data_IF_809295848369
#
_entry.id   IF_809295848369
#
_cell.length_a   1.000
_cell.length_b   1.000
_cell.length_c   1.000
_cell.angle_alpha   90.00
_cell.angle_beta   90.00
_cell.angle_gamma   90.00
#
_symmetry.space_group_name_H-M   'P 1'
#
loop_
_entity.id
_entity.type
_entity.pdbx_description
1 polymer ?
#
# COMPACT_ATOMS: atom_id res chain seq x y z
N UNK A 1 -41.28 12.28 15.45
CA UNK A 1 -39.96 13.51 15.21
C UNK A 1 -38.64 12.48 14.88
N UNK A 2 -37.76 12.94 14.44
CA UNK A 2 -36.05 12.33 13.98
C UNK A 2 -35.77 12.34 15.50
N UNK A 3 -34.17 11.41 14.95
CA UNK A 3 -33.09 11.35 14.28
C UNK A 3 -32.22 9.90 13.72
N UNK A 4 -32.34 9.89 12.56
CA UNK A 4 -30.84 9.14 12.30
C UNK A 4 -29.79 8.75 13.18
N UNK A 5 -28.93 7.66 13.31
CA UNK A 5 -27.86 7.62 14.46
C UNK A 5 -27.13 5.63 13.25
N UNK A 6 -26.38 6.70 12.07
CA UNK A 6 -25.54 5.69 11.29
C UNK A 6 -23.99 5.53 11.78
N UNK A 7 -24.06 4.06 12.22
CA UNK A 7 -22.46 3.87 11.98
C UNK A 7 -22.70 2.30 11.97
N UNK A 8 -22.27 1.66 11.01
CA UNK A 8 -22.05 0.68 10.16
C UNK A 8 -21.03 -0.40 10.41
N UNK A 9 -21.32 -1.53 10.60
CA UNK A 9 -20.58 -2.61 11.43
C UNK A 9 -19.71 -3.32 10.29
N UNK A 10 -18.77 -3.39 10.51
CA UNK A 10 -17.76 -4.60 10.04
C UNK A 10 -16.55 -5.32 10.95
N UNK A 11 -17.64 -6.45 11.58
CA UNK A 11 -16.22 -7.18 12.55
C UNK A 11 -15.00 -7.54 11.19
N UNK A 12 -13.98 -7.24 11.71
CA UNK A 12 -12.75 -7.55 10.89
C UNK A 12 -12.37 -8.91 11.26
N UNK A 13 -12.42 -9.59 10.11
CA UNK A 13 -12.04 -11.00 9.92
C UNK A 13 -10.53 -11.45 9.30
N UNK A 14 -10.12 -11.20 10.60
CA UNK A 14 -8.68 -11.42 10.51
C UNK A 14 -8.08 -12.96 9.73
N UNK A 15 -8.61 -12.92 8.49
CA UNK A 15 -7.43 -13.95 7.85
C UNK A 15 -6.29 -14.44 7.74
N UNK A 16 -5.89 -15.83 8.41
CA UNK A 16 -4.85 -16.26 8.77
C UNK A 16 -3.34 -15.96 8.00
N UNK A 17 -2.70 -15.17 8.56
CA UNK A 17 -1.07 -14.90 7.83
C UNK A 17 -1.38 -14.94 6.38
N UNK A 18 -1.45 -14.42 5.88
CA UNK A 18 -1.32 -14.35 4.23
C UNK A 18 0.08 -13.05 4.27
N UNK A 19 0.90 -13.48 3.69
CA UNK A 19 2.01 -12.84 3.32
C UNK A 19 1.58 -11.75 2.42
N UNK A 20 2.00 -10.35 2.69
CA UNK A 20 1.61 -9.40 1.47
C UNK A 20 2.10 -9.88 0.21
N UNK A 21 3.62 -10.10 0.27
CA UNK A 21 4.22 -10.30 -0.81
C UNK A 21 3.07 -11.51 -1.57
N UNK A 22 2.60 -12.56 -1.32
CA UNK A 22 1.69 -13.28 -2.35
C UNK A 22 0.62 -12.92 -2.79
N UNK A 23 0.31 -11.25 -2.92
CA UNK A 23 -0.33 -10.92 -3.67
C UNK A 23 0.08 -9.84 -4.84
N UNK A 24 1.50 -10.07 -5.13
CA UNK A 24 2.66 -9.16 -5.72
C UNK A 24 3.01 -9.95 -6.84
N UNK A 25 2.85 -9.73 -8.03
CA UNK A 25 3.46 -10.56 -9.42
C UNK A 25 5.26 -10.57 -9.62
N UNK A 26 5.19 -11.81 -10.00
CA UNK A 26 7.08 -11.85 -9.35
C UNK A 26 7.79 -10.79 -9.75
N UNK A 27 7.77 -9.90 -10.90
CA UNK A 27 8.81 -8.19 -10.95
C UNK A 27 8.56 -7.85 -9.80
N UNK A 28 7.71 -7.74 -9.12
CA UNK A 28 7.07 -6.85 -8.02
C UNK A 28 7.71 -7.53 -6.89
N UNK A 29 8.37 -8.93 -6.67
CA UNK A 29 8.83 -9.06 -5.10
C UNK A 29 10.52 -9.54 -5.63
N UNK A 30 11.30 -8.91 -6.84
CA UNK A 30 12.46 -8.32 -6.58
C UNK A 30 13.13 -7.52 -6.29
N UNK A 31 14.03 -7.27 -5.51
CA UNK A 31 14.97 -6.49 -5.20
C UNK A 31 14.22 -5.74 -3.82
N UNK A 32 13.99 -6.25 -3.18
CA UNK A 32 13.02 -5.46 -2.25
C UNK A 32 13.41 -5.29 -0.73
N UNK A 33 14.83 -5.92 -0.67
CA UNK A 33 15.91 -4.81 0.19
C UNK A 33 16.86 -3.62 -0.56
N UNK A 34 16.05 -2.87 -1.40
CA UNK A 34 16.95 -2.24 -2.47
C UNK A 34 16.08 -0.73 -2.56
N UNK A 35 16.94 0.39 -2.83
CA UNK A 35 15.89 1.54 -2.77
C UNK A 35 14.79 1.73 -3.81
N UNK A 36 14.53 1.47 -3.82
CA UNK A 36 12.70 2.08 -4.58
C UNK A 36 12.48 3.71 -5.42
N UNK A 37 12.88 4.55 -4.25
CA UNK A 37 12.75 5.77 -4.18
C UNK A 37 14.54 5.76 -3.90
N UNK A 38 15.57 6.94 -5.07
CA UNK A 38 16.93 6.86 -4.71
C UNK A 38 17.09 8.24 -4.28
N UNK A 39 15.91 8.54 -4.25
CA UNK A 39 15.90 10.65 -3.78
C UNK A 39 15.73 10.92 -2.33
N UNK A 40 15.04 9.98 -2.23
CA UNK A 40 15.07 9.86 -0.68
C UNK A 40 15.37 8.74 0.45
N UNK A 41 16.17 7.85 -0.74
CA UNK A 41 16.70 6.50 0.25
C UNK A 41 15.99 5.38 0.69
N UNK A 42 14.46 5.38 -0.03
CA UNK A 42 13.64 4.47 0.76
C UNK A 42 13.37 3.02 0.05
N UNK A 43 14.05 2.03 0.84
CA UNK A 43 13.73 1.00 0.44
C UNK A 43 12.26 0.43 -0.32
N UNK A 44 12.53 -0.48 -1.26
CA UNK A 44 10.99 -0.73 -1.57
C UNK A 44 9.97 -1.86 -0.71
N UNK A 45 10.78 -2.62 0.56
CA UNK A 45 10.36 -3.01 1.72
C UNK A 45 9.25 -2.24 1.97
N UNK A 46 9.79 -0.91 2.70
CA UNK A 46 9.12 0.25 3.26
C UNK A 46 8.01 1.42 2.73
N UNK A 47 8.18 0.72 1.59
CA UNK A 47 6.76 1.17 1.02
C UNK A 47 5.78 0.03 1.42
N UNK A 48 6.25 -1.16 0.87
CA UNK A 48 5.09 -2.40 0.87
C UNK A 48 4.46 -1.93 2.45
N UNK A 49 5.47 -1.85 3.58
CA UNK A 49 4.84 -2.02 5.03
C UNK A 49 3.54 -0.82 5.03
N UNK A 50 4.11 0.25 4.71
CA UNK A 50 3.26 1.76 4.61
C UNK A 50 2.12 1.19 3.72
N UNK A 51 2.10 0.29 2.69
CA UNK A 51 0.84 0.03 2.40
C UNK A 51 0.03 -1.30 2.77
N UNK A 52 0.66 -1.76 3.38
CA UNK A 52 0.16 -3.10 4.54
C UNK A 52 -0.38 -2.43 6.01
N UNK A 53 0.17 -1.28 6.42
CA UNK A 53 -0.47 -0.30 7.51
C UNK A 53 -1.36 0.42 6.97
N UNK A 54 -1.88 0.16 5.99
CA UNK A 54 -3.02 1.31 5.43
C UNK A 54 -2.88 2.30 4.38
N UNK A 55 -1.87 2.40 4.04
CA UNK A 55 -1.38 3.66 2.97
C UNK A 55 -1.89 3.66 1.72
N UNK A 56 -3.09 3.61 1.44
CA UNK A 56 -3.56 3.61 0.25
C UNK A 56 -3.72 4.23 -1.08
N UNK A 57 -3.24 5.34 -1.08
CA UNK A 57 -2.72 6.50 -1.55
C UNK A 57 -1.68 6.95 -1.83
N UNK A 58 -0.85 7.56 -2.84
CA UNK A 58 0.27 7.93 -3.33
C UNK A 58 0.68 9.33 -2.32
N UNK A 59 -0.30 10.01 -1.70
CA UNK A 59 0.12 11.13 -1.04
C UNK A 59 0.22 10.41 0.57
N UNK A 60 -0.71 9.42 0.92
CA UNK A 60 -0.37 8.86 2.12
C UNK A 60 0.82 8.00 2.18
N UNK A 61 1.61 7.56 0.99
CA UNK A 61 2.98 6.69 1.14
C UNK A 61 3.89 8.04 1.19
N UNK A 62 3.40 9.16 0.06
CA UNK A 62 4.95 10.19 0.91
C UNK A 62 4.92 10.72 1.72
N UNK A 63 3.50 10.85 2.84
CA UNK A 63 3.31 11.38 4.28
C UNK A 63 4.32 10.31 5.30
N UNK A 64 4.10 9.15 5.00
CA UNK A 64 4.82 7.93 5.36
C UNK A 64 6.08 7.38 5.33
N UNK A 65 6.60 7.53 3.90
CA UNK A 65 7.91 7.26 3.49
C UNK A 65 8.85 8.39 2.95
N UNK A 66 8.50 9.44 2.89
CA UNK A 66 8.61 10.02 1.80
C UNK A 66 9.43 10.42 0.23
N UNK A 67 8.62 8.73 -0.19
CA UNK A 67 8.77 8.40 -1.49
C UNK A 67 8.19 9.35 -2.09
N UNK A 68 8.50 9.61 -3.64
CA UNK A 68 7.49 10.48 -4.69
C UNK A 68 7.31 11.74 -4.53
N UNK A 69 8.65 12.49 -3.42
CA UNK A 69 8.94 13.78 -3.18
C UNK A 69 9.84 14.64 -4.26
N UNK A 70 10.78 13.47 -4.58
CA UNK A 70 11.66 13.89 -5.46
C UNK A 70 11.48 14.19 -7.09
N UNK A 71 12.18 13.60 -7.74
CA UNK A 71 11.75 13.13 -9.04
C UNK A 71 10.73 12.83 -9.50
N UNK A 72 10.21 11.90 -8.78
CA UNK A 72 8.79 10.98 -9.31
C UNK A 72 9.43 9.99 -10.09
N UNK A 73 10.61 9.85 -10.20
CA UNK A 73 10.81 8.31 -11.42
C UNK A 73 10.29 7.03 -10.37
N UNK A 74 10.22 6.90 -9.22
CA UNK A 74 9.32 5.89 -8.61
C UNK A 74 7.94 5.49 -8.47
N UNK A 75 6.97 6.81 -8.97
CA UNK A 75 5.49 7.10 -8.60
C UNK A 75 5.17 5.61 -9.38
N UNK A 76 5.23 6.03 -10.61
CA UNK A 76 4.59 4.37 -11.41
C UNK A 76 4.56 3.18 -10.70
N UNK A 77 6.45 2.83 -9.89
CA UNK A 77 6.16 1.07 -9.19
C UNK A 77 5.68 1.66 -7.86
N UNK A 78 5.24 2.25 -7.47
CA UNK A 78 4.46 2.99 -6.34
C UNK A 78 3.22 2.74 -6.20
N UNK A 79 2.25 3.17 -7.08
CA UNK A 79 0.85 3.01 -8.00
C UNK A 79 0.64 1.22 -7.91
N UNK A 80 1.49 0.92 -8.98
CA UNK A 80 1.43 -0.78 -8.76
C UNK A 80 1.56 -1.52 -7.61
N UNK A 81 2.42 -0.67 -6.85
CA UNK A 81 1.97 -1.54 -5.48
C UNK A 81 0.93 -1.32 -4.90
N UNK A 82 0.56 -0.61 -4.83
CA UNK A 82 -0.87 0.25 -4.56
C UNK A 82 -1.96 -1.16 -5.02
N UNK A 83 -2.13 -0.33 -5.95
CA UNK A 83 -2.69 -1.31 -6.93
C UNK A 83 -3.03 -3.04 -6.82
N UNK A 84 -2.08 -3.91 -6.92
CA UNK A 84 -1.71 -4.64 -5.73
C UNK A 84 -2.01 -5.41 -5.06
N UNK A 85 -1.99 -4.84 -4.10
CA UNK A 85 -2.07 -5.01 -2.70
C UNK A 85 -3.14 -4.29 -1.76
N UNK A 86 -3.87 -3.41 -2.61
CA UNK A 86 -5.27 -2.96 -2.14
C UNK A 86 -6.38 -3.73 -2.93
N UNK A 87 -5.78 -3.84 -4.16
CA UNK A 87 -7.15 -4.31 -4.81
C UNK A 87 -8.20 -5.91 -4.79
N UNK A 88 -8.09 -6.28 -3.36
CA UNK A 88 -8.65 -6.92 -2.57
C UNK A 88 -10.50 -6.35 -1.57
N UNK A 89 -10.87 -5.45 -2.75
CA UNK A 89 -12.36 -5.54 -1.64
C UNK A 89 -13.54 -5.64 -2.93
N UNK A 90 -13.48 -6.49 -3.71
CA UNK A 90 -14.31 -7.01 -4.52
C UNK A 90 -14.07 -8.50 -5.32
N UNK A 91 -14.42 -9.28 -4.80
CA UNK A 91 -14.76 -10.51 -4.83
C UNK A 91 -16.34 -9.91 -5.75
N UNK A 92 -16.44 -10.46 -7.06
CA UNK A 92 -17.30 -10.32 -7.73
C UNK A 92 -18.54 -11.63 -7.40
#
# INVERSE_FOLDING_TARGET
>A
MLRKGIYTSYTLKIDPVINPLDKLPPILKKNLDRNLCVCNEVLKVDIINAIVNGATTVEEIKKQTYATMGSGCCTQQVERLIECLCSSETEK
#
